data_IF_525280530278
#
_entry.id   IF_525280530278
#
_cell.length_a   1.000
_cell.length_b   1.000
_cell.length_c   1.000
_cell.angle_alpha   90.00
_cell.angle_beta   90.00
_cell.angle_gamma   90.00
#
_symmetry.space_group_name_H-M   'P 1'
#
loop_
_entity.id
_entity.type
_entity.pdbx_description
1 polymer ?
#
# COMPACT_ATOMS: atom_id res chain seq x y z
N UNK A 1 -1.02 40.70 -72.79
CA UNK A 1 -1.32 39.20 -73.34
C UNK A 1 -0.16 38.60 -73.16
N UNK A 2 -0.65 37.76 -71.82
CA UNK A 2 0.30 36.36 -71.57
C UNK A 2 -0.79 35.12 -70.67
N UNK A 3 -0.85 34.03 -71.54
CA UNK A 3 -1.26 33.00 -70.78
C UNK A 3 -0.64 32.60 -70.08
N UNK A 4 -1.81 32.04 -69.04
CA UNK A 4 -1.65 31.11 -67.35
C UNK A 4 -1.03 29.95 -68.10
N UNK A 5 0.22 29.44 -67.19
CA UNK A 5 0.46 27.65 -67.42
C UNK A 5 -0.07 26.84 -66.07
N UNK A 6 -0.40 26.19 -66.57
CA UNK A 6 -1.09 24.74 -66.19
C UNK A 6 0.20 24.06 -65.47
N UNK A 7 -0.22 23.72 -64.33
CA UNK A 7 0.82 22.69 -63.45
C UNK A 7 -0.14 21.97 -62.60
N UNK A 8 -1.13 21.15 -62.85
CA UNK A 8 -1.65 20.18 -61.35
C UNK A 8 -0.45 18.86 -61.79
N UNK A 9 -0.61 18.75 -60.32
CA UNK A 9 -0.21 17.44 -59.95
C UNK A 9 -0.48 16.71 -58.77
N UNK A 10 -1.63 15.90 -58.61
CA UNK A 10 -2.07 15.63 -57.86
C UNK A 10 -0.71 14.21 -57.44
N UNK A 11 -0.19 14.80 -55.92
CA UNK A 11 0.76 13.46 -55.03
C UNK A 11 -0.66 13.73 -53.93
N UNK A 12 -0.80 12.38 -54.00
CA UNK A 12 -1.53 10.82 -53.59
C UNK A 12 -0.44 11.15 -52.12
N UNK A 13 -0.09 11.18 -51.08
CA UNK A 13 0.13 11.32 -50.23
C UNK A 13 -0.48 9.92 -49.12
N UNK A 14 0.20 8.96 -49.41
CA UNK A 14 0.22 7.81 -48.62
C UNK A 14 0.94 7.66 -47.73
N UNK A 15 0.23 7.63 -46.60
CA UNK A 15 0.60 8.56 -45.23
C UNK A 15 -0.03 7.43 -44.69
N UNK A 16 0.74 6.51 -44.03
CA UNK A 16 0.63 4.74 -43.68
C UNK A 16 -0.59 5.54 -42.29
N UNK A 17 -1.55 5.51 -42.13
CA UNK A 17 -2.26 5.53 -40.83
C UNK A 17 -1.57 5.18 -39.92
N UNK A 18 -0.92 5.26 -38.75
CA UNK A 18 -0.45 4.45 -37.58
C UNK A 18 -1.71 3.61 -37.25
N UNK A 19 -1.96 2.48 -37.03
CA UNK A 19 -3.22 2.04 -36.17
C UNK A 19 -2.45 2.79 -34.69
N UNK A 20 -3.44 2.83 -33.97
CA UNK A 20 -2.90 3.00 -32.46
C UNK A 20 -2.75 1.40 -31.94
N UNK A 21 -1.08 1.44 -31.61
CA UNK A 21 -1.06 0.14 -30.91
C UNK A 21 -2.64 -0.05 -30.20
N UNK A 22 -2.39 -1.61 -30.20
CA UNK A 22 -3.53 -2.38 -29.35
C UNK A 22 -2.41 -2.65 -27.78
N UNK A 23 -3.01 -1.73 -27.03
CA UNK A 23 -2.85 -1.85 -25.70
C UNK A 23 -3.12 -3.46 -25.61
N UNK A 24 -2.50 -4.30 -25.55
CA UNK A 24 -2.73 -5.28 -24.76
C UNK A 24 -3.06 -4.78 -23.18
N UNK A 25 -4.39 -5.02 -22.85
CA UNK A 25 -5.17 -5.10 -21.26
C UNK A 25 -4.09 -6.12 -20.80
N UNK A 26 -2.83 -5.72 -19.79
CA UNK A 26 -2.68 -7.10 -18.71
C UNK A 26 -3.98 -7.66 -18.49
N UNK A 27 -3.41 -8.97 -18.12
CA UNK A 27 -4.57 -9.64 -17.39
C UNK A 27 -4.90 -9.14 -15.59
N UNK A 28 -6.02 -9.03 -15.40
CA UNK A 28 -6.35 -8.18 -14.02
C UNK A 28 -5.76 -9.48 -13.17
N UNK A 29 -5.14 -8.82 -12.40
CA UNK A 29 -4.43 -9.36 -11.54
C UNK A 29 -5.52 -9.76 -10.08
N UNK A 30 -5.03 -11.58 -10.42
CA UNK A 30 -5.89 -12.64 -9.49
C UNK A 30 -5.40 -12.59 -7.56
N UNK A 31 -6.56 -11.97 -6.88
CA UNK A 31 -6.36 -11.35 -5.18
C UNK A 31 -6.87 -12.46 -4.04
N UNK A 32 -5.77 -12.74 -3.37
CA UNK A 32 -6.26 -13.29 -2.35
C UNK A 32 -6.35 -12.37 -1.05
N UNK A 33 -7.45 -12.40 -0.41
CA UNK A 33 -7.74 -11.48 0.88
C UNK A 33 -7.46 -12.26 2.10
N UNK A 34 -6.57 -11.49 2.27
CA UNK A 34 -5.93 -11.61 3.86
C UNK A 34 -6.29 -10.77 5.12
N UNK A 35 -7.05 -10.59 6.60
CA UNK A 35 -7.17 -10.15 7.24
C UNK A 35 -6.61 -10.35 8.49
N UNK A 36 -5.96 -9.06 9.20
CA UNK A 36 -5.03 -8.88 10.12
C UNK A 36 -6.02 -8.21 10.82
N UNK A 37 -6.97 -8.89 11.97
CA UNK A 37 -8.02 -7.61 12.85
C UNK A 37 -7.52 -7.43 14.08
N UNK A 38 -6.20 -6.83 14.04
CA UNK A 38 -5.62 -6.96 15.54
C UNK A 38 -5.51 -5.15 15.16
N UNK A 39 -5.32 -4.76 16.93
CA UNK A 39 -4.67 -3.40 17.01
C UNK A 39 -3.09 -3.99 17.83
N UNK A 40 -2.11 -4.20 17.57
CA UNK A 40 -1.24 -4.75 17.81
C UNK A 40 -1.44 -6.08 18.25
N UNK A 41 -1.68 -6.26 19.55
CA UNK A 41 -1.64 -7.99 19.74
C UNK A 41 -3.03 -8.00 20.08
N UNK A 42 -4.09 -7.08 20.54
CA UNK A 42 -5.05 -7.22 20.89
C UNK A 42 -6.32 -7.40 19.04
N UNK A 43 -7.18 -8.50 19.59
CA UNK A 43 -8.32 -8.64 18.30
C UNK A 43 -8.98 -8.36 18.45
N UNK A 44 -9.68 -7.32 17.56
CA UNK A 44 -11.20 -6.62 17.20
C UNK A 44 -11.31 -5.38 18.13
N UNK A 45 -10.51 -4.86 18.49
CA UNK A 45 -9.86 -3.58 19.33
C UNK A 45 -9.83 -2.55 18.59
N UNK A 46 -10.76 -1.82 18.61
CA UNK A 46 -10.33 -0.04 18.08
C UNK A 46 -10.03 0.01 16.50
N UNK A 47 -8.80 -0.03 16.52
CA UNK A 47 -8.24 -0.11 14.64
C UNK A 47 -8.54 -1.51 14.25
N UNK A 48 -8.37 -2.70 15.07
CA UNK A 48 -8.34 -3.96 14.67
C UNK A 48 -9.79 -4.17 14.31
N UNK A 49 -11.04 -3.76 14.90
CA UNK A 49 -12.42 -3.70 14.30
C UNK A 49 -12.41 -3.29 12.71
N UNK A 50 -11.21 -2.64 12.03
CA UNK A 50 -11.45 -2.06 11.07
C UNK A 50 -11.47 -3.24 9.48
N UNK A 51 -11.02 -4.49 9.95
CA UNK A 51 -11.23 -5.30 8.77
C UNK A 51 -12.73 -5.90 9.01
N UNK A 52 -13.10 -6.14 9.74
CA UNK A 52 -14.37 -7.02 9.99
C UNK A 52 -15.48 -6.05 9.59
N UNK A 53 -15.49 -4.79 9.87
CA UNK A 53 -16.36 -3.77 9.54
C UNK A 53 -16.16 -3.52 7.92
N UNK A 54 -15.47 -3.44 6.82
CA UNK A 54 -15.00 -3.84 5.62
C UNK A 54 -15.48 -5.20 4.79
N UNK A 55 -15.62 -5.92 5.71
CA UNK A 55 -16.85 -7.30 5.51
C UNK A 55 -17.60 -7.45 5.39
N UNK A 56 -17.86 -6.67 6.88
CA UNK A 56 -19.61 -6.55 7.26
C UNK A 56 -19.95 -5.48 6.28
N UNK A 57 -19.53 -4.41 6.09
CA UNK A 57 -19.98 -3.71 4.43
C UNK A 57 -20.16 -4.12 2.97
N UNK A 58 -19.71 -5.18 2.92
CA UNK A 58 -19.57 -6.19 1.59
C UNK A 58 -18.74 -6.05 0.64
N UNK A 59 -17.38 -5.67 1.41
CA UNK A 59 -16.27 -5.04 0.44
C UNK A 59 -15.66 -6.39 -0.51
N UNK A 60 -16.13 -7.63 -0.21
CA UNK A 60 -15.29 -8.72 -1.14
C UNK A 60 -16.42 -8.89 -2.25
N UNK A 61 -18.00 -8.75 -2.05
CA UNK A 61 -18.64 -8.83 -2.97
C UNK A 61 -18.65 -7.47 -3.91
N UNK A 62 -18.34 -6.56 -3.26
CA UNK A 62 -18.44 -5.75 -4.28
C UNK A 62 -16.90 -5.05 -5.16
N UNK A 63 -16.20 -5.50 -4.57
CA UNK A 63 -15.05 -6.18 -5.52
C UNK A 63 -15.07 -7.39 -6.64
N UNK A 64 -15.78 -8.14 -6.06
CA UNK A 64 -16.02 -9.29 -7.38
C UNK A 64 -17.18 -8.67 -8.11
N UNK A 65 -17.58 -7.80 -7.89
CA UNK A 65 -19.15 -7.17 -8.68
C UNK A 65 -17.91 -6.46 -9.80
N UNK A 66 -17.09 -5.53 -9.04
CA UNK A 66 -16.25 -4.54 -10.53
C UNK A 66 -15.36 -5.53 -10.89
N UNK A 67 -14.82 -6.77 -10.94
CA UNK A 67 -14.00 -7.93 -11.81
C UNK A 67 -12.84 -7.87 -11.11
N UNK A 68 -13.03 -7.89 -9.91
CA UNK A 68 -11.45 -8.42 -9.43
C UNK A 68 -11.85 -9.98 -8.87
N UNK A 69 -10.96 -10.50 -9.19
CA UNK A 69 -11.15 -12.26 -8.72
C UNK A 69 -10.47 -12.44 -7.52
N UNK A 70 -11.31 -12.41 -6.61
CA UNK A 70 -10.95 -12.40 -5.28
C UNK A 70 -11.42 -13.79 -4.57
N UNK A 71 -10.39 -14.27 -3.64
CA UNK A 71 -10.20 -15.79 -3.01
C UNK A 71 -9.91 -15.52 -1.41
N UNK A 72 -10.58 -15.87 -0.51
CA UNK A 72 -10.33 -16.06 0.77
C UNK A 72 -11.80 -15.45 1.09
N UNK A 73 -11.90 -14.81 2.61
CA UNK A 73 -10.50 -14.09 3.35
C UNK A 73 -9.91 -15.54 4.16
N UNK A 74 -8.22 -14.98 4.56
CA UNK A 74 -7.56 -15.73 5.14
C UNK A 74 -7.31 -15.16 6.41
N UNK A 75 -7.57 -15.09 7.73
CA UNK A 75 -7.48 -14.37 8.82
C UNK A 75 -5.87 -14.91 9.17
N UNK A 76 -5.14 -13.83 9.35
CA UNK A 76 -3.56 -14.03 10.38
C UNK A 76 -4.20 -14.15 11.99
N UNK A 77 -3.46 -14.73 12.39
CA UNK A 77 -3.52 -15.25 14.16
C UNK A 77 -2.87 -15.37 14.72
N UNK A 78 -2.30 -14.43 15.64
CA UNK A 78 -1.49 -14.51 16.91
C UNK A 78 -1.96 -15.80 17.61
N UNK A 79 -1.31 -16.92 17.89
CA UNK A 79 -1.41 -18.23 18.41
C UNK A 79 -1.41 -18.04 19.90
N UNK A 80 -2.71 -18.18 20.49
CA UNK A 80 -2.06 -17.97 21.96
C UNK A 80 -1.42 -18.15 22.88
N UNK A 81 -1.08 -19.63 22.49
CA UNK A 81 -0.09 -20.16 22.78
C UNK A 81 1.24 -19.73 22.79
N UNK A 82 1.77 -18.72 22.07
CA UNK A 82 2.71 -18.06 22.38
C UNK A 82 2.80 -16.30 22.25
N UNK A 83 1.67 -16.19 22.99
CA UNK A 83 1.46 -14.75 23.00
C UNK A 83 1.49 -14.66 24.74
N UNK A 84 2.51 -13.39 24.88
CA UNK A 84 3.04 -12.76 26.06
C UNK A 84 2.78 -11.70 26.52
N UNK A 85 2.22 -12.18 27.95
CA UNK A 85 1.77 -10.57 28.62
C UNK A 85 2.84 -9.74 28.91
N UNK A 86 2.77 -8.23 28.31
CA UNK A 86 3.71 -7.08 28.29
C UNK A 86 5.02 -7.38 27.14
N UNK A 87 4.67 -7.93 26.26
CA UNK A 87 5.43 -8.49 25.09
C UNK A 87 5.56 -7.99 24.21
N UNK A 88 4.00 -6.73 23.89
CA UNK A 88 3.58 -6.45 23.07
C UNK A 88 4.72 -6.17 21.36
N UNK A 89 5.48 -5.96 21.25
CA UNK A 89 6.59 -5.73 20.01
C UNK A 89 6.60 -7.38 19.65
N UNK A 90 6.93 -7.98 20.82
CA UNK A 90 7.10 -9.64 20.07
C UNK A 90 5.76 -10.34 19.78
N UNK A 91 4.45 -10.14 20.63
CA UNK A 91 3.29 -10.57 20.21
C UNK A 91 3.57 -9.65 18.43
N UNK A 92 3.27 -9.05 18.23
CA UNK A 92 3.30 -8.35 17.15
C UNK A 92 4.11 -8.94 15.83
N UNK A 93 5.58 -8.99 16.09
CA UNK A 93 5.98 -9.77 15.48
C UNK A 93 5.68 -11.55 14.97
N UNK A 94 4.80 -11.89 15.96
CA UNK A 94 4.19 -13.56 16.39
C UNK A 94 3.56 -13.45 15.38
N UNK A 95 2.81 -12.24 14.97
CA UNK A 95 1.22 -12.25 14.33
C UNK A 95 1.58 -11.72 12.92
N UNK A 96 2.84 -11.09 12.85
CA UNK A 96 3.72 -11.10 11.73
C UNK A 96 3.94 -12.01 10.55
N UNK A 97 4.62 -13.19 11.67
CA UNK A 97 4.91 -14.53 10.97
C UNK A 97 3.94 -15.00 10.30
N UNK A 98 2.93 -15.01 11.24
CA UNK A 98 0.93 -15.74 10.48
C UNK A 98 0.70 -14.67 9.30
N UNK A 99 0.71 -13.38 9.15
CA UNK A 99 0.61 -12.21 8.15
C UNK A 99 1.36 -13.34 7.01
N UNK A 100 2.76 -13.02 7.09
CA UNK A 100 3.85 -13.51 6.20
C UNK A 100 3.58 -14.81 5.52
N UNK A 101 2.92 -16.20 6.39
CA UNK A 101 2.80 -16.93 5.77
C UNK A 101 1.63 -17.20 5.15
N UNK A 102 0.54 -16.33 4.78
CA UNK A 102 -0.63 -16.25 3.86
C UNK A 102 -0.25 -15.59 2.98
N UNK A 103 0.64 -14.06 2.88
CA UNK A 103 1.05 -13.37 1.57
C UNK A 103 2.33 -14.38 1.28
N UNK A 104 2.94 -15.30 1.31
CA UNK A 104 3.88 -15.93 0.98
C UNK A 104 2.93 -17.10 0.45
N UNK A 105 2.27 -17.40 0.42
CA UNK A 105 0.64 -18.55 -0.07
C UNK A 105 0.44 -18.28 -1.11
N UNK A 106 -0.63 -16.77 -0.76
CA UNK A 106 -0.88 -15.82 -2.24
C UNK A 106 0.05 -15.93 -3.35
N UNK A 107 1.57 -15.35 -3.02
CA UNK A 107 2.52 -14.77 -3.73
C UNK A 107 2.91 -16.12 -4.67
N UNK A 108 2.99 -17.48 -4.03
CA UNK A 108 3.32 -18.38 -4.68
C UNK A 108 2.55 -19.29 -5.43
N UNK A 109 1.82 -18.87 -5.78
CA UNK A 109 0.58 -19.39 -6.90
C UNK A 109 0.42 -18.50 -7.27
N UNK A 110 0.72 -16.84 -7.65
CA UNK A 110 0.69 -15.47 -8.78
C UNK A 110 -0.16 -14.83 -8.53
N UNK A 111 -0.66 -14.67 -6.80
CA UNK A 111 -2.02 -14.05 -6.79
C UNK A 111 -1.07 -13.20 -5.91
N UNK A 112 -2.05 -11.78 -6.23
CA UNK A 112 -1.56 -10.85 -5.58
C UNK A 112 -2.30 -10.78 -3.89
N UNK A 113 -1.71 -10.28 -2.96
CA UNK A 113 -2.32 -10.35 -1.52
C UNK A 113 -2.76 -9.37 -1.27
N UNK A 114 -4.04 -9.19 -1.20
CA UNK A 114 -4.74 -7.79 -0.15
C UNK A 114 -4.97 -7.94 0.63
N UNK A 115 -4.35 -7.20 1.90
CA UNK A 115 -4.38 -7.03 3.46
C UNK A 115 -5.02 -6.17 3.78
N UNK A 116 -5.92 -6.85 4.99
CA UNK A 116 -6.73 -5.72 5.71
C UNK A 116 -6.54 -5.62 6.99
N UNK A 117 -5.52 -4.41 7.10
CA UNK A 117 -5.49 -4.61 8.54
C UNK A 117 -5.61 -4.18 9.66
N UNK A 118 -5.86 -4.15 11.02
CA UNK A 118 -6.13 -2.85 12.02
C UNK A 118 -5.46 -1.99 11.86
N UNK A 119 -3.96 -2.13 12.19
CA UNK A 119 -2.81 -0.73 12.36
C UNK A 119 -2.00 -1.58 11.48
N UNK A 120 -1.08 -0.28 11.00
CA UNK A 120 0.40 -0.13 10.21
C UNK A 120 1.36 -1.32 10.59
N UNK A 121 1.38 -1.99 12.00
CA UNK A 121 2.24 -2.93 12.65
C UNK A 121 2.13 -4.03 11.25
N UNK A 122 1.37 -4.66 10.80
CA UNK A 122 1.01 -5.61 10.06
C UNK A 122 1.80 -5.28 8.90
N UNK A 123 2.45 -4.73 8.52
CA UNK A 123 3.13 -4.43 7.27
C UNK A 123 4.45 -4.77 7.54
N UNK A 124 5.11 -5.32 8.69
CA UNK A 124 6.56 -5.94 8.92
C UNK A 124 5.79 -7.20 8.40
N UNK A 125 4.83 -8.10 8.45
CA UNK A 125 4.44 -9.54 8.15
C UNK A 125 4.07 -9.37 6.59
N UNK A 126 3.75 -8.02 6.06
CA UNK A 126 3.18 -8.64 4.63
C UNK A 126 4.66 -8.75 4.17
N UNK A 127 5.49 -7.71 4.30
CA UNK A 127 6.52 -7.55 3.53
C UNK A 127 7.37 -8.76 3.77
N UNK A 128 8.19 -9.67 4.72
CA UNK A 128 8.37 -10.63 5.07
C UNK A 128 8.01 -11.66 4.15
N UNK A 129 6.37 -11.50 4.35
CA UNK A 129 6.15 -12.75 3.26
C UNK A 129 6.07 -12.49 1.42
N UNK A 130 6.59 -10.96 1.41
CA UNK A 130 7.05 -11.14 0.14
C UNK A 130 8.35 -11.06 -0.61
N UNK A 131 8.68 -11.29 0.84
CA UNK A 131 10.43 -11.61 0.43
C UNK A 131 10.88 -13.06 0.31
N UNK A 132 9.73 -14.00 2.03
CA UNK A 132 9.73 -15.52 1.75
C UNK A 132 9.21 -16.32 0.38
N UNK A 133 8.74 -14.77 -0.43
CA UNK A 133 7.70 -15.73 -1.50
C UNK A 133 8.68 -15.38 -3.24
N UNK A 134 9.37 -14.47 -2.84
CA UNK A 134 10.62 -13.78 -4.03
C UNK A 134 11.72 -14.61 -3.96
N UNK A 135 12.66 -14.57 -5.30
CA UNK A 135 13.42 -15.12 -5.86
C UNK A 135 15.18 -14.42 -4.61
N UNK A 136 16.01 -15.28 -3.98
CA UNK A 136 16.71 -14.72 -3.31
C UNK A 136 17.31 -13.52 -3.78
N UNK A 137 17.88 -12.39 -2.65
CA UNK A 137 17.89 -11.16 -3.35
C UNK A 137 16.96 -9.99 -4.13
N UNK A 138 15.71 -10.87 -4.33
CA UNK A 138 15.00 -9.94 -4.97
C UNK A 138 14.45 -8.32 -4.27
N UNK A 139 14.90 -7.19 -4.50
CA UNK A 139 14.71 -6.61 -3.56
C UNK A 139 12.81 -6.22 -3.78
N UNK A 140 12.38 -5.34 -2.81
CA UNK A 140 11.25 -5.12 -2.47
C UNK A 140 11.05 -3.51 -2.32
N UNK A 141 10.10 -3.19 -3.23
CA UNK A 141 9.88 -1.50 -3.02
C UNK A 141 8.49 -1.01 -2.61
N UNK A 142 8.67 -0.71 -1.15
CA UNK A 142 7.81 0.22 -0.78
C UNK A 142 7.01 1.78 -0.85
N UNK A 143 5.80 1.77 -1.12
CA UNK A 143 4.63 2.70 -1.18
C UNK A 143 4.39 3.10 -0.24
N UNK A 144 4.34 3.78 0.63
CA UNK A 144 3.68 4.46 1.53
C UNK A 144 2.76 5.70 2.06
N UNK A 145 0.96 5.60 1.80
CA UNK A 145 0.32 6.48 1.30
C UNK A 145 0.01 6.16 2.57
N UNK A 146 0.27 7.78 3.46
CA UNK A 146 -0.37 8.03 4.73
C UNK A 146 0.51 9.31 4.99
N UNK A 147 -0.67 10.10 5.87
CA UNK A 147 -0.36 11.43 6.80
C UNK A 147 1.33 11.15 6.90
N UNK A 148 1.59 10.07 7.87
CA UNK A 148 3.02 10.47 8.91
C UNK A 148 3.92 9.54 7.86
N UNK A 149 4.68 9.91 8.66
CA UNK A 149 6.53 9.03 8.23
C UNK A 149 6.46 7.71 8.55
N UNK A 150 5.65 7.16 9.65
CA UNK A 150 5.99 5.74 10.64
C UNK A 150 6.82 5.38 10.80
N UNK A 151 8.27 6.33 10.57
CA UNK A 151 9.45 6.30 10.97
C UNK A 151 10.26 6.80 11.81
N UNK A 152 9.31 6.93 13.06
CA UNK A 152 9.89 6.76 14.32
C UNK A 152 10.81 5.30 14.80
N UNK A 153 11.84 5.86 16.17
CA UNK A 153 12.05 4.24 16.61
C UNK A 153 11.92 4.67 18.25
N UNK A 154 12.42 3.97 19.26
CA UNK A 154 11.78 4.16 20.29
C UNK A 154 12.46 5.28 20.95
N UNK A 155 13.67 5.99 20.09
CA UNK A 155 14.37 7.58 20.64
C UNK A 155 13.62 8.23 19.63
N UNK A 156 13.22 8.30 18.93
CA UNK A 156 12.73 9.42 18.43
C UNK A 156 10.96 9.79 18.56
N UNK A 157 10.51 9.18 18.40
CA UNK A 157 9.30 8.63 18.98
C UNK A 157 8.83 9.62 20.25
N UNK A 158 7.91 10.72 19.89
CA UNK A 158 7.14 11.61 21.45
C UNK A 158 6.54 10.90 21.79
N UNK A 159 5.26 10.02 21.58
CA UNK A 159 3.96 9.41 21.62
C UNK A 159 4.20 8.32 21.86
N UNK A 160 5.30 7.67 21.88
CA UNK A 160 5.59 5.89 21.87
C UNK A 160 4.50 4.94 21.30
N UNK A 161 4.05 5.41 19.90
CA UNK A 161 3.17 4.62 19.40
C UNK A 161 3.77 3.70 18.55
N UNK A 162 3.33 2.73 18.69
CA UNK A 162 3.94 1.69 17.76
C UNK A 162 3.85 1.67 16.82
N UNK A 163 2.39 2.00 16.24
CA UNK A 163 2.04 1.95 14.96
C UNK A 163 2.83 3.50 13.94
N UNK A 164 3.74 3.88 14.18
CA UNK A 164 4.27 5.08 14.45
C UNK A 164 5.87 4.60 13.71
N UNK A 165 6.16 3.39 13.62
CA UNK A 165 7.39 2.57 13.68
C UNK A 165 7.42 1.64 12.89
N UNK A 166 6.51 1.31 11.82
CA UNK A 166 6.48 0.27 11.00
C UNK A 166 7.65 0.41 9.71
N UNK A 167 7.65 1.56 9.15
CA UNK A 167 8.83 2.08 8.32
C UNK A 167 10.13 1.98 8.67
N UNK A 168 10.81 2.30 10.00
CA UNK A 168 11.70 2.90 10.28
C UNK A 168 12.03 0.96 10.97
N UNK A 169 11.24 0.54 11.20
CA UNK A 169 11.66 -1.01 11.55
C UNK A 169 11.41 -2.07 10.05
N UNK A 170 10.92 -1.49 9.00
CA UNK A 170 11.28 -2.41 7.72
C UNK A 170 12.16 -2.06 7.22
N UNK A 171 13.43 -0.76 7.52
CA UNK A 171 14.57 -0.01 7.17
C UNK A 171 15.27 -0.95 7.96
N UNK A 172 15.28 -1.35 8.99
CA UNK A 172 16.50 -2.12 10.01
C UNK A 172 16.75 -1.12 10.90
N UNK A 173 16.18 -0.25 11.04
CA UNK A 173 16.61 0.92 12.10
C UNK A 173 15.82 1.15 13.60
N UNK A 174 15.05 0.18 13.59
CA UNK A 174 14.47 -0.01 15.04
C UNK A 174 14.09 -1.15 15.18
N UNK A 175 13.32 -2.10 16.21
CA UNK A 175 13.12 -3.27 16.04
C UNK A 175 13.06 -4.58 15.93
N UNK A 176 14.66 -4.94 16.24
CA UNK A 176 15.55 -5.81 15.69
C UNK A 176 14.11 -7.07 16.22
N UNK A 177 13.87 -7.11 17.40
CA UNK A 177 13.46 -8.24 17.98
C UNK A 177 11.72 -8.50 17.56
N UNK A 178 11.34 -7.39 16.75
CA UNK A 178 9.88 -7.48 16.32
C UNK A 178 9.78 -8.22 14.49
N UNK A 179 10.81 -7.59 13.78
CA UNK A 179 10.99 -7.93 12.42
C UNK A 179 11.74 -9.54 12.56
N UNK A 180 12.76 -10.24 13.65
CA UNK A 180 13.16 -11.46 13.70
C UNK A 180 11.96 -11.83 13.95
N UNK A 181 11.17 -11.91 14.95
CA UNK A 181 9.52 -12.69 14.93
C UNK A 181 8.64 -12.57 13.98
N UNK A 182 8.70 -11.92 13.26
CA UNK A 182 7.99 -11.55 11.78
C UNK A 182 8.48 -12.74 10.61
N UNK A 183 10.13 -12.97 10.98
CA UNK A 183 11.14 -13.75 9.70
C UNK A 183 11.53 -12.77 8.61
N UNK A 184 11.41 -11.42 8.89
CA UNK A 184 12.21 -10.41 8.26
C UNK A 184 13.69 -10.41 8.78
N UNK A 185 14.29 -11.08 7.81
CA UNK A 185 15.47 -11.26 8.33
C UNK A 185 16.66 -10.12 7.74
N UNK A 186 16.41 -9.58 5.97
CA UNK A 186 17.03 -8.99 5.38
C UNK A 186 16.10 -7.62 5.50
N UNK A 187 16.39 -6.26 6.20
CA UNK A 187 15.90 -5.13 5.62
C UNK A 187 15.14 -5.14 4.57
N UNK A 188 14.43 -3.59 4.35
CA UNK A 188 14.18 -2.95 3.04
C UNK A 188 15.19 -1.74 2.91
N UNK A 189 16.41 -1.49 1.70
CA UNK A 189 17.05 -0.37 1.96
C UNK A 189 16.63 0.95 1.46
N UNK A 190 16.82 1.82 2.09
CA UNK A 190 16.23 3.02 2.10
C UNK A 190 15.79 3.56 0.88
N UNK A 191 16.62 3.21 -0.28
CA UNK A 191 16.42 3.97 -1.57
C UNK A 191 15.16 3.24 -2.11
N UNK A 192 14.23 2.26 -1.41
CA UNK A 192 13.36 0.99 -2.04
C UNK A 192 12.18 1.74 -1.29
N UNK A 193 12.19 2.69 -0.85
CA UNK A 193 11.22 3.33 0.28
C UNK A 193 11.09 4.75 0.04
N UNK A 194 9.10 5.10 -0.27
CA UNK A 194 8.74 6.10 -0.82
C UNK A 194 7.25 6.41 0.05
N UNK A 195 7.82 7.47 1.00
CA UNK A 195 6.47 7.95 1.85
C UNK A 195 6.11 8.73 0.89
N UNK A 196 4.46 8.75 0.49
CA UNK A 196 3.70 9.62 -0.23
C UNK A 196 2.25 9.88 0.47
N UNK A 197 2.13 11.35 0.66
CA UNK A 197 0.71 12.01 1.34
C UNK A 197 1.51 12.49 2.83
N UNK A 198 2.43 12.27 2.81
CA UNK A 198 2.76 12.67 4.33
C UNK A 198 3.16 14.15 4.31
N UNK A 199 2.78 14.40 5.65
CA UNK A 199 2.58 15.78 5.65
C UNK A 199 2.74 16.36 7.17
N UNK A 200 2.70 14.95 8.31
CA UNK A 200 2.79 15.24 9.86
C UNK A 200 4.02 14.42 9.82
N UNK A 201 4.91 15.30 10.75
CA UNK A 201 6.43 14.40 10.83
C UNK A 201 6.57 15.03 12.30
N UNK A 202 7.22 13.93 13.08
CA UNK A 202 8.09 14.78 14.75
C UNK A 202 9.17 15.27 13.70
N UNK A 203 9.96 15.92 14.84
CA UNK A 203 10.99 16.68 14.52
C UNK A 203 11.99 15.54 14.69
N UNK A 204 12.42 15.41 14.88
CA UNK A 204 13.40 13.86 15.31
C UNK A 204 13.14 12.72 14.05
N UNK A 205 11.76 12.70 13.84
CA UNK A 205 11.64 11.75 12.76
C UNK A 205 12.27 11.82 11.75
N UNK A 206 11.71 13.54 11.10
CA UNK A 206 12.51 14.20 9.60
C UNK A 206 13.45 14.32 9.48
N UNK A 207 14.63 14.24 11.10
CA UNK A 207 15.74 14.39 10.78
C UNK A 207 16.48 12.59 10.75
N UNK A 208 15.58 12.19 10.91
CA UNK A 208 16.33 10.45 10.81
C UNK A 208 15.84 10.29 9.13
N UNK A 209 14.76 10.69 8.74
CA UNK A 209 14.40 10.38 7.20
C UNK A 209 15.17 10.95 6.43
N UNK A 210 15.74 12.03 6.45
CA UNK A 210 16.65 12.80 5.82
C UNK A 210 17.92 12.92 6.15
N UNK A 211 18.11 12.04 7.18
CA UNK A 211 19.53 11.21 6.72
C UNK A 211 19.77 10.21 5.99
N UNK A 212 18.85 9.17 5.26
CA UNK A 212 18.56 7.95 5.04
C UNK A 212 18.61 8.80 3.27
N UNK A 213 17.98 7.69 2.59
CA UNK A 213 17.70 8.28 0.80
C UNK A 213 15.82 7.55 0.88
N UNK A 214 15.24 7.24 1.89
CA UNK A 214 14.09 7.66 1.82
C UNK A 214 13.49 8.81 0.93
N UNK A 215 12.46 8.48 0.12
CA UNK A 215 12.39 9.97 -0.69
C UNK A 215 10.59 9.94 -0.70
N UNK A 216 10.58 11.36 0.19
CA UNK A 216 9.24 12.25 0.48
C UNK A 216 8.27 12.43 -0.68
N UNK A 217 7.04 11.96 -0.77
CA UNK A 217 6.75 13.17 -1.82
C UNK A 217 5.09 13.36 -0.54
N UNK A 218 5.13 14.72 -0.57
CA UNK A 218 4.15 15.11 -0.11
C UNK A 218 2.41 15.04 -1.45
N UNK A 219 1.35 15.34 0.36
CA UNK A 219 0.06 15.12 -0.25
C UNK A 219 -0.15 16.40 -1.46
N UNK A 220 0.55 17.55 -1.57
CA UNK A 220 0.28 18.42 -2.81
C UNK A 220 0.87 18.12 -3.65
N UNK A 221 1.96 17.16 -3.93
CA UNK A 221 2.37 16.59 -5.20
C UNK A 221 1.71 15.47 -5.66
N UNK A 222 0.68 14.97 -4.93
CA UNK A 222 0.82 13.45 -5.22
C UNK A 222 -0.30 13.54 -6.48
N UNK A 223 -0.82 14.11 -6.69
CA UNK A 223 -1.83 14.82 -8.21
C UNK A 223 -1.27 15.43 -9.04
N UNK A 224 -0.43 16.55 -8.86
CA UNK A 224 -0.61 17.67 -9.57
C UNK A 224 0.55 18.07 -9.92
N UNK A 225 1.95 16.78 -9.75
CA UNK A 225 3.50 16.99 -9.78
C UNK A 225 3.82 15.74 -10.81
N UNK A 226 4.57 15.64 -10.81
CA UNK A 226 5.84 14.81 -11.52
C UNK A 226 6.35 13.94 -10.69
N UNK A 227 6.64 14.22 -9.73
CA UNK A 227 7.87 13.65 -8.40
C UNK A 227 6.79 12.35 -8.19
N UNK A 228 5.52 12.37 -7.50
CA UNK A 228 5.22 10.64 -7.79
C UNK A 228 5.43 9.75 -8.87
N UNK A 229 4.98 10.19 -9.61
CA UNK A 229 5.09 9.65 -10.92
C UNK A 229 6.45 9.09 -10.88
N UNK A 230 7.56 10.24 -10.95
CA UNK A 230 9.44 9.96 -10.76
C UNK A 230 9.88 8.67 -10.05
N UNK A 231 9.29 9.21 -8.89
CA UNK A 231 9.56 7.99 -7.65
C UNK A 231 8.77 6.94 -7.60
N UNK A 232 7.82 6.84 -8.30
CA UNK A 232 7.64 5.38 -8.68
C UNK A 232 8.07 4.12 -9.73
N UNK A 233 8.57 5.38 -10.70
CA UNK A 233 9.44 4.77 -11.94
C UNK A 233 10.48 4.35 -11.56
N UNK A 234 10.95 5.27 -10.84
CA UNK A 234 12.59 4.59 -9.78
C UNK A 234 12.37 3.65 -9.53
N UNK A 235 11.64 3.62 -7.97
CA UNK A 235 11.29 1.84 -7.68
C UNK A 235 10.96 1.05 -8.58
N UNK A 236 10.07 0.96 -9.66
CA UNK A 236 10.06 -0.34 -10.54
C UNK A 236 11.16 -0.22 -11.58
N UNK A 237 11.95 0.58 -11.29
CA UNK A 237 13.35 0.24 -12.14
C UNK A 237 14.16 -0.67 -11.35
N UNK A 238 14.58 -0.47 -10.20
CA UNK A 238 15.05 -0.91 -9.15
C UNK A 238 14.08 -2.27 -8.84
N UNK A 239 13.02 -2.09 -8.16
CA UNK A 239 12.51 -3.61 -7.32
C UNK A 239 12.13 -4.49 -8.33
N UNK A 240 12.17 -5.33 -8.23
CA UNK A 240 11.29 -7.07 -8.41
C UNK A 240 10.13 -6.61 -8.12
N UNK A 241 9.50 -6.41 -7.28
CA UNK A 241 8.18 -6.11 -6.45
C UNK A 241 7.72 -5.11 -5.62
N UNK A 242 6.72 -4.78 -5.73
CA UNK A 242 6.25 -3.61 -5.16
C UNK A 242 5.38 -4.11 -3.89
N UNK A 243 4.89 -3.41 -3.17
CA UNK A 243 4.35 -3.54 -2.05
C UNK A 243 3.27 -1.82 -1.88
N UNK A 244 2.44 -1.36 -1.97
CA UNK A 244 1.51 -0.55 -1.67
C UNK A 244 1.00 -0.73 -0.42
N UNK A 245 1.28 -0.04 0.90
CA UNK A 245 0.76 0.72 2.19
C UNK A 245 -0.25 1.58 2.06
N UNK A 246 -1.23 1.51 2.43
CA UNK A 246 -1.85 2.54 2.47
C UNK A 246 -3.03 2.84 4.24
N UNK A 247 -2.74 4.05 4.91
CA UNK A 247 -3.12 4.60 6.00
C UNK A 247 -3.94 5.05 5.51
N UNK A 248 -5.64 4.35 6.25
CA UNK A 248 -6.58 5.29 5.56
C UNK A 248 -6.67 6.91 6.55
N UNK A 249 -5.55 6.92 7.04
CA UNK A 249 -5.63 8.93 7.98
C UNK A 249 -4.82 9.66 6.61
N UNK A 250 -4.58 8.81 5.71
CA UNK A 250 -4.07 10.06 4.97
C UNK A 250 -5.15 11.10 4.10
N UNK A 251 -6.40 10.12 3.90
CA UNK A 251 -7.66 10.89 3.59
C UNK A 251 -7.39 12.49 4.50
N UNK A 252 -8.23 13.53 4.00
CA UNK A 252 -8.63 14.54 4.71
C UNK A 252 -9.61 13.79 6.19
N UNK A 253 -9.73 14.25 7.05
CA UNK A 253 -10.84 13.90 8.46
C UNK A 253 -12.23 14.28 8.02
N UNK A 254 -12.37 14.88 6.71
CA UNK A 254 -13.77 15.04 5.79
C UNK A 254 -14.07 13.84 5.79
N UNK A 255 -13.34 12.71 5.24
CA UNK A 255 -13.78 11.73 4.58
C UNK A 255 -13.40 10.83 5.77
N UNK A 256 -12.72 10.67 6.77
CA UNK A 256 -12.46 9.75 7.71
C UNK A 256 -12.45 10.24 9.08
N UNK A 257 -13.63 10.60 9.32
CA UNK A 257 -14.10 11.64 10.75
C UNK A 257 -13.56 10.90 11.68
N UNK A 258 -13.46 9.51 12.08
CA UNK A 258 -13.17 8.25 13.13
C UNK A 258 -11.72 7.99 13.19
N UNK A 259 -11.03 8.77 12.27
CA UNK A 259 -9.43 7.68 12.22
C UNK A 259 -9.05 8.58 14.02
N UNK A 260 -8.31 7.73 14.32
CA UNK A 260 -7.05 7.84 15.74
C UNK A 260 -6.17 9.22 15.52
N UNK A 261 -5.38 9.51 14.51
CA UNK A 261 -4.74 10.23 14.54
C UNK A 261 -5.17 11.05 13.26
N UNK A 262 -5.88 12.40 13.08
CA UNK A 262 -6.65 12.79 12.04
C UNK A 262 -5.64 14.10 11.53
N UNK A 263 -5.26 13.79 10.88
CA UNK A 263 -4.54 15.00 10.13
C UNK A 263 -5.08 15.85 8.75
N UNK A 264 -5.12 17.17 9.58
CA UNK A 264 -5.77 17.95 8.32
C UNK A 264 -4.87 18.48 6.99
N UNK A 265 -6.35 18.64 5.89
CA UNK A 265 -5.29 19.08 4.12
C UNK A 265 -4.70 17.93 3.80
N UNK A 266 -5.51 16.80 4.08
CA UNK A 266 -5.30 15.14 3.85
C UNK A 266 -6.15 15.30 2.36
N UNK A 267 -5.53 14.19 1.31
CA UNK A 267 -6.94 13.33 0.41
C UNK A 267 -8.22 13.41 0.15
N UNK A 268 -8.35 13.90 -0.72
CA UNK A 268 -9.93 13.42 -1.36
C UNK A 268 -9.92 12.38 -1.93
N UNK A 269 -11.08 11.41 -1.75
CA UNK A 269 -11.18 9.92 -1.74
C UNK A 269 -10.50 9.22 -3.90
N UNK A 270 -11.17 10.67 -4.45
CA UNK A 270 -10.67 10.65 -5.79
C UNK A 270 -9.02 10.47 -6.03
N UNK A 271 -8.66 11.32 -4.77
CA UNK A 271 -7.12 11.78 -4.82
C UNK A 271 -6.44 10.35 -4.46
N UNK A 272 -6.68 9.76 -3.74
CA UNK A 272 -6.42 8.27 -3.04
C UNK A 272 -6.50 7.43 -4.41
N UNK A 273 -7.86 7.16 -4.99
CA UNK A 273 -8.02 6.26 -6.05
C UNK A 273 -7.29 6.00 -7.30
N UNK A 274 -6.63 8.07 -7.56
CA UNK A 274 -5.96 8.08 -8.66
C UNK A 274 -4.47 7.83 -8.30
N UNK A 275 -3.93 8.25 -7.20
CA UNK A 275 -2.56 7.81 -6.42
C UNK A 275 -2.38 6.34 -6.53
N UNK A 276 -3.34 5.38 -5.89
CA UNK A 276 -3.27 3.90 -5.61
C UNK A 276 -3.38 3.63 -7.19
N UNK A 277 -4.05 4.08 -8.16
CA UNK A 277 -4.34 3.03 -9.59
C UNK A 277 -2.87 3.46 -10.45
N UNK A 278 -2.43 4.83 -9.72
CA UNK A 278 -1.05 4.99 -10.90
C UNK A 278 -0.39 3.88 -10.25
N UNK A 279 0.01 3.47 -9.05
CA UNK A 279 0.92 2.43 -8.46
C UNK A 279 0.49 0.87 -8.99
N UNK A 280 -0.92 0.97 -8.67
CA UNK A 280 -1.43 -0.71 -9.29
C UNK A 280 -0.81 -0.84 -10.67
N UNK A 281 -0.83 0.13 -11.49
CA UNK A 281 -1.01 0.02 -13.15
C UNK A 281 0.64 -0.07 -13.49
N UNK A 282 1.18 -0.10 -12.11
CA UNK A 282 3.23 -0.36 -13.13
C UNK A 282 3.24 -2.21 -13.26
N UNK A 283 2.13 -3.12 -12.87
CA UNK A 283 2.64 -3.99 -12.73
C UNK A 283 3.35 -4.79 -12.08
N UNK A 284 4.06 -4.61 -11.06
CA UNK A 284 4.93 -4.92 -9.90
C UNK A 284 4.53 -4.76 -8.69
N UNK A 285 3.19 -4.52 -8.60
CA UNK A 285 2.44 -4.40 -7.33
C UNK A 285 2.23 -6.41 -6.45
N UNK A 286 2.91 -6.88 -5.87
CA UNK A 286 2.64 -7.80 -5.00
C UNK A 286 1.57 -7.71 -4.03
N UNK A 287 1.82 -6.76 -3.24
CA UNK A 287 0.55 -6.53 -1.84
C UNK A 287 0.00 -5.57 -2.02
N UNK A 288 -1.08 -5.62 -1.33
CA UNK A 288 -2.26 -3.79 -0.51
C UNK A 288 -2.29 -3.78 0.72
N UNK A 289 -1.90 -3.46 1.22
CA UNK A 289 -2.28 -3.37 2.75
C UNK A 289 -3.22 -2.25 2.61
N UNK A 290 -4.56 -2.37 3.72
CA UNK A 290 -4.83 -1.25 3.66
C UNK A 290 -5.06 -1.12 5.12
N UNK A 291 -4.64 0.15 6.34
CA UNK A 291 -4.66 -0.49 7.57
C UNK A 291 -5.30 1.43 8.18
N UNK A 292 -5.42 0.74 9.28
CA UNK A 292 -5.78 1.98 10.18
C UNK A 292 -7.11 2.69 10.36
N UNK A 293 -8.14 1.88 9.52
CA UNK A 293 -10.09 2.19 9.50
C UNK A 293 -10.23 1.91 10.81
N UNK A 294 -10.74 3.18 11.78
CA UNK A 294 -11.36 2.78 13.11
C UNK A 294 -13.21 3.05 12.86
N UNK A 295 -13.66 1.52 12.55
CA UNK A 295 -15.13 1.51 12.27
C UNK A 295 -15.64 2.46 13.25
N UNK A 296 -15.33 2.56 14.53
CA UNK A 296 -15.87 3.55 15.40
C UNK A 296 -17.43 3.67 16.21
N UNK A 297 -18.10 4.16 16.42
CA UNK A 297 -19.81 4.17 16.71
C UNK A 297 -19.96 5.50 16.02
N UNK A 298 -21.56 5.19 15.54
CA UNK A 298 -22.53 6.18 14.72
C UNK A 298 -21.99 6.66 13.51
N UNK A 299 -22.06 7.77 12.93
CA UNK A 299 -22.56 8.25 11.66
C UNK A 299 -20.61 8.67 11.43
N UNK A 300 -19.76 9.10 12.11
CA UNK A 300 -18.44 8.98 11.73
C UNK A 300 -18.24 7.86 11.45
N UNK A 301 -18.38 6.68 12.19
CA UNK A 301 -18.01 5.41 12.03
C UNK A 301 -18.23 4.57 10.53
N UNK A 302 -19.64 4.73 10.16
CA UNK A 302 -20.50 5.09 8.91
C UNK A 302 -19.48 5.69 7.96
N UNK A 303 -19.41 6.65 8.17
CA UNK A 303 -18.90 7.39 7.22
C UNK A 303 -17.05 7.35 6.34
N UNK A 304 -16.64 6.85 8.01
CA UNK A 304 -14.90 6.29 7.40
C UNK A 304 -14.92 5.17 6.67
N UNK A 305 -16.19 4.21 7.07
CA UNK A 305 -15.83 3.06 6.37
C UNK A 305 -16.67 3.45 5.03
N UNK A 306 -18.05 4.08 5.07
CA UNK A 306 -18.50 4.35 3.44
C UNK A 306 -16.99 4.61 2.50
N UNK A 307 -16.06 5.58 3.19
CA UNK A 307 -14.88 6.46 2.04
C UNK A 307 -14.00 5.37 2.52
N UNK A 308 -13.53 4.63 3.25
CA UNK A 308 -12.41 3.25 2.59
C UNK A 308 -12.76 2.24 1.24
N UNK A 309 -14.38 2.01 1.80
CA UNK A 309 -15.27 1.05 1.11
C UNK A 309 -14.99 1.99 -0.81
N UNK A 310 -15.35 3.09 -0.96
CA UNK A 310 -15.08 4.01 -2.37
C UNK A 310 -13.98 3.98 -2.11
N UNK A 311 -12.55 3.97 -2.07
CA UNK A 311 -11.47 4.30 -2.06
C UNK A 311 -10.86 2.69 -2.76
N UNK A 312 -10.97 1.88 -1.95
CA UNK A 312 -10.76 0.08 -2.55
C UNK A 312 -11.34 0.08 -3.24
N UNK A 313 -12.41 -0.04 -3.31
CA UNK A 313 -13.26 -0.59 -4.62
C UNK A 313 -13.07 0.04 -5.88
N UNK A 314 -12.55 1.72 -5.66
CA UNK A 314 -12.68 2.50 -6.62
C UNK A 314 -10.95 1.96 -7.36
N UNK A 315 -10.21 1.93 -6.76
CA UNK A 315 -8.65 1.67 -7.06
C UNK A 315 -8.26 0.13 -7.28
N UNK A 316 -8.78 -1.21 -7.14
CA UNK A 316 -8.62 -2.35 -6.49
C UNK A 316 -8.73 -2.74 -8.52
N UNK A 317 -9.29 -2.47 -8.79
CA UNK A 317 -10.07 -3.06 -10.56
C UNK A 317 -8.61 -2.78 -11.43
N UNK A 318 -7.98 -1.71 -11.25
CA UNK A 318 -6.95 -1.22 -12.31
C UNK A 318 -5.43 -2.22 -11.64
N UNK A 319 -5.50 -2.88 -10.88
CA UNK A 319 -4.65 -4.24 -10.04
C UNK A 319 -4.10 -4.72 -11.26
N UNK A 320 -3.27 -4.72 -12.09
CA UNK A 320 -2.99 -5.83 -12.80
C UNK A 320 -1.64 -6.53 -13.02
N UNK A 321 -1.72 -8.19 -13.12
CA UNK A 321 -1.04 -9.04 -13.14
C UNK A 321 0.53 -8.61 -12.66
N UNK A 322 1.06 -9.11 -11.86
CA UNK A 322 2.61 -9.10 -11.85
C UNK A 322 3.02 -10.08 -12.51
N UNK A 323 4.02 -10.23 -13.46
CA UNK A 323 5.12 -11.79 -13.44
C UNK A 323 5.13 -12.31 -12.44
N UNK A 324 4.68 -13.35 -12.72
CA UNK A 324 4.85 -14.40 -11.72
C UNK A 324 6.53 -14.69 -11.18
N UNK A 325 7.06 -15.49 -10.35
CA UNK A 325 8.59 -15.16 -9.78
C UNK A 325 8.96 -16.68 -11.21
N UNK A 326 9.74 -16.17 -12.10
CA UNK A 326 10.44 -16.84 -13.04
C UNK A 326 11.54 -17.56 -11.87
#
# INVERSE_FOLDING_TARGET
>A
MVAPSRYNRDVDSDIPRLQPASTGRGSSMRVDLVTVPYRYDERGEGLGAGPDALLAAGLPEQLRAAGVELTGPHEARLNPSLQEEGRTALNIGRLGADTARLVAAARRIGDGALVLAGDDTAAIGVVSGLKQAAVEGAAIGVVWVDAHGDFNTPETSFSGILAGMPVAILAGLAGPLWREAAGLATPVETEHIVLAGTRELDEKEEKLIRSTDVQIVPATELCDGDDFAQAIDRLTRRCAQLYLHVDLDVLDPRFVPSASTPSANGLSIDELVTTMTAVLQTGKVAAVAISSLNPGAGARGERSVTSAMKAIAGALPAWIATPGPC
#
